data_IF_552735780839
#
_entry.id   IF_552735780839
#
_cell.length_a   1.000
_cell.length_b   1.000
_cell.length_c   1.000
_cell.angle_alpha   90.00
_cell.angle_beta   90.00
_cell.angle_gamma   90.00
#
_symmetry.space_group_name_H-M   'P 1'
#
loop_
_entity.id
_entity.type
_entity.pdbx_description
1 polymer ?
#
# COMPACT_ATOMS: atom_id res chain seq x y z
N UNK A 1 -6.20 13.74 -19.88
CA UNK A 1 -6.40 12.75 -19.51
C UNK A 1 -6.12 12.79 -18.41
N UNK A 2 -6.33 12.06 -16.99
CA UNK A 2 -6.29 11.56 -15.65
C UNK A 2 -5.02 11.42 -15.26
N UNK A 3 -4.52 10.24 -16.09
CA UNK A 3 -2.90 9.80 -16.11
C UNK A 3 -1.87 10.35 -16.67
N UNK A 4 -1.93 11.47 -17.44
CA UNK A 4 -1.24 11.77 -18.02
C UNK A 4 0.21 12.95 -17.21
N UNK A 5 -0.29 13.21 -15.99
CA UNK A 5 0.65 13.99 -15.07
C UNK A 5 1.23 12.78 -13.80
N UNK A 6 1.15 11.58 -14.11
CA UNK A 6 1.81 10.44 -13.25
C UNK A 6 3.00 9.96 -13.93
N UNK A 7 4.15 9.99 -13.31
CA UNK A 7 5.57 9.52 -13.87
C UNK A 7 5.16 8.26 -13.64
N UNK A 8 5.15 7.02 -12.67
CA UNK A 8 4.87 5.65 -12.89
C UNK A 8 4.17 5.75 -11.78
N UNK A 9 3.22 4.32 -12.61
CA UNK A 9 2.09 3.50 -12.37
C UNK A 9 3.01 1.77 -11.61
N UNK A 10 2.59 2.01 -10.38
CA UNK A 10 2.65 0.35 -10.17
C UNK A 10 1.82 -0.37 -9.46
N UNK A 11 1.24 -1.14 -9.84
CA UNK A 11 0.09 -2.12 -10.01
C UNK A 11 0.86 -3.27 -8.42
N UNK A 12 -0.20 -3.13 -7.43
CA UNK A 12 -0.16 -4.14 -6.27
C UNK A 12 -1.14 -5.26 -6.20
N UNK A 13 -0.42 -6.56 -7.06
CA UNK A 13 -1.40 -7.87 -7.38
C UNK A 13 -1.20 -8.98 -5.64
N UNK A 14 -2.15 -9.74 -5.93
CA UNK A 14 -2.07 -10.86 -5.16
C UNK A 14 -3.13 -11.66 -5.20
N UNK A 15 -2.91 -12.96 -5.61
CA UNK A 15 -3.38 -14.49 -6.16
C UNK A 15 -4.60 -14.75 -4.98
N UNK A 16 -4.83 -14.65 -3.51
CA UNK A 16 -5.65 -14.61 -2.73
C UNK A 16 -5.87 -13.67 -2.38
N UNK A 17 -7.22 -13.26 -1.45
CA UNK A 17 -7.46 -12.58 -0.70
C UNK A 17 -6.82 -12.68 0.76
N UNK A 18 -6.43 -11.92 1.82
CA UNK A 18 -5.77 -11.81 3.15
C UNK A 18 -4.66 -12.30 2.98
N UNK A 19 -3.66 -11.97 2.08
CA UNK A 19 -2.21 -11.90 2.06
C UNK A 19 -1.82 -10.65 2.71
N UNK A 20 -2.59 -9.49 3.03
CA UNK A 20 -2.48 -8.21 3.59
C UNK A 20 -1.29 -7.04 2.23
N UNK A 21 -2.50 -7.59 0.81
CA UNK A 21 -1.87 -6.84 -0.21
C UNK A 21 -2.17 -4.97 0.49
N UNK A 22 -3.07 -4.62 0.88
CA UNK A 22 -3.19 -3.53 1.07
C UNK A 22 -2.61 -2.84 2.20
N UNK A 23 -2.04 -3.63 2.90
CA UNK A 23 -1.00 -3.11 4.47
C UNK A 23 0.15 -2.92 3.40
N UNK A 24 0.46 -4.02 2.75
CA UNK A 24 1.86 -3.40 1.76
C UNK A 24 1.85 -2.66 0.73
N UNK A 25 0.41 -2.46 0.22
CA UNK A 25 0.65 -0.67 -0.41
C UNK A 25 0.71 0.17 0.23
N UNK A 26 -0.19 0.53 1.67
CA UNK A 26 0.10 1.73 2.01
C UNK A 26 1.01 1.64 2.92
N UNK A 27 1.92 1.09 3.58
CA UNK A 27 3.28 0.61 3.93
C UNK A 27 4.82 1.19 2.44
N UNK A 28 4.34 0.86 1.15
CA UNK A 28 4.86 1.59 0.32
C UNK A 28 4.65 2.76 0.15
N UNK A 29 3.49 3.35 0.33
CA UNK A 29 3.21 4.97 -0.22
C UNK A 29 3.67 5.78 0.92
N UNK A 30 3.66 5.20 2.33
CA UNK A 30 4.07 5.84 3.08
C UNK A 30 5.70 5.95 3.52
N UNK A 31 6.01 5.13 3.12
CA UNK A 31 7.48 4.53 2.87
C UNK A 31 8.03 6.01 1.21
N UNK A 32 7.51 5.74 0.60
CA UNK A 32 7.87 6.30 -1.14
C UNK A 32 7.54 8.11 -0.40
N UNK A 33 6.52 8.68 0.44
CA UNK A 33 6.48 9.79 0.91
C UNK A 33 7.31 9.99 1.52
N UNK A 34 7.63 9.37 2.46
CA UNK A 34 8.89 9.57 3.76
C UNK A 34 10.46 9.74 2.58
N UNK A 35 10.07 9.47 1.56
CA UNK A 35 11.65 9.68 0.37
C UNK A 35 11.74 10.87 0.04
N UNK A 36 10.11 11.73 0.05
CA UNK A 36 10.09 12.99 -0.38
C UNK A 36 8.92 13.02 -1.80
N UNK A 37 8.56 11.77 -2.26
CA UNK A 37 8.04 11.47 -3.37
C UNK A 37 6.55 12.14 -3.42
N UNK A 38 5.79 12.68 -4.80
CA UNK A 38 4.80 13.04 -4.44
C UNK A 38 3.60 11.27 -4.88
N UNK A 39 3.02 11.24 -3.82
CA UNK A 39 1.96 9.33 -4.02
C UNK A 39 0.53 9.63 -4.39
N UNK A 40 -0.28 9.10 -5.19
CA UNK A 40 -1.45 8.68 -5.08
C UNK A 40 -1.54 6.92 -5.00
N UNK A 41 -3.03 6.75 -4.19
CA UNK A 41 -3.60 5.68 -3.72
C UNK A 41 -4.34 5.44 -4.32
N UNK A 42 -4.72 4.59 -5.31
CA UNK A 42 -6.13 3.79 -5.98
C UNK A 42 -6.43 3.13 -5.85
N UNK A 43 -7.37 2.53 -4.37
CA UNK A 43 -7.86 1.44 -4.09
C UNK A 43 -9.46 0.72 -5.22
N UNK A 44 -8.93 -0.41 -6.02
CA UNK A 44 -9.87 -0.38 -7.07
C UNK A 44 -9.87 -2.21 -5.81
N UNK A 45 -9.92 -2.39 -5.25
CA UNK A 45 -10.81 -3.30 -4.56
C UNK A 45 -11.75 -3.40 -4.34
N UNK A 46 -12.85 -3.03 -4.92
CA UNK A 46 -14.73 -3.10 -4.87
C UNK A 46 -15.10 -3.60 -3.66
N UNK A 47 -14.86 -4.81 -3.24
CA UNK A 47 -15.36 -6.02 -2.53
C UNK A 47 -15.07 -5.66 -1.15
N UNK A 48 -13.66 -4.90 -0.80
CA UNK A 48 -13.60 -4.91 0.59
C UNK A 48 -12.52 -3.93 0.66
N UNK A 49 -12.82 -2.30 0.13
CA UNK A 49 -11.93 -1.26 0.22
C UNK A 49 -11.42 -0.75 1.48
N UNK A 50 -9.93 -1.37 1.66
CA UNK A 50 -9.33 -1.04 3.25
C UNK A 50 -8.43 0.14 3.44
N UNK A 51 -7.99 0.77 1.69
CA UNK A 51 -7.28 1.80 1.95
C UNK A 51 -7.55 3.13 2.80
N UNK A 52 -8.81 3.49 3.03
CA UNK A 52 -9.27 4.98 3.49
C UNK A 52 -9.16 4.51 4.88
N UNK A 53 -9.25 3.42 5.42
CA UNK A 53 -9.32 2.77 6.62
C UNK A 53 -7.68 2.93 7.25
N UNK A 54 -6.91 2.68 6.33
CA UNK A 54 -5.21 1.96 6.49
C UNK A 54 -4.67 3.54 6.71
N UNK A 55 -5.23 4.31 5.87
CA UNK A 55 -4.66 5.95 5.98
C UNK A 55 -5.68 6.70 7.05
N UNK A 56 -5.91 6.43 8.08
CA UNK A 56 -6.96 6.91 9.16
C UNK A 56 -7.96 8.06 8.44
N UNK A 57 -8.35 8.02 6.99
CA UNK A 57 -9.19 8.54 6.33
C UNK A 57 -10.36 8.59 5.95
N UNK A 58 -11.06 7.36 6.74
CA UNK A 58 -12.18 6.76 6.22
C UNK A 58 -13.52 7.82 6.71
N UNK A 59 -13.01 9.01 7.03
CA UNK A 59 -14.60 9.93 7.25
C UNK A 59 -14.62 10.94 5.93
N UNK A 60 -13.34 11.28 5.69
CA UNK A 60 -13.09 11.90 4.57
C UNK A 60 -14.34 11.90 3.90
N UNK A 61 -14.52 12.80 2.66
CA UNK A 61 -15.54 12.83 1.50
C UNK A 61 -15.05 13.27 0.41
N UNK A 62 -15.12 12.28 -0.81
CA UNK A 62 -14.47 13.10 -2.18
C UNK A 62 -15.31 14.40 -2.22
N UNK A 63 -14.86 15.13 -3.09
CA UNK A 63 -14.75 16.56 -3.54
C UNK A 63 -15.18 15.80 -5.27
N UNK A 64 -16.30 16.58 -5.56
CA UNK A 64 -15.53 16.56 -6.95
C UNK A 64 -15.88 18.29 -7.20
N UNK A 65 -15.28 18.16 -8.87
CA UNK A 65 -14.57 19.92 -9.37
C UNK A 65 -15.19 19.09 -10.63
N UNK A 66 -14.69 20.71 -11.76
CA UNK A 66 -15.15 20.58 -12.82
C UNK A 66 -14.00 19.56 -13.65
N UNK A 67 -14.46 18.37 -13.94
CA UNK A 67 -13.46 17.27 -14.97
C UNK A 67 -13.74 15.86 -14.16
N UNK A 68 -13.84 15.85 -12.84
CA UNK A 68 -13.96 14.61 -12.09
C UNK A 68 -13.70 14.87 -10.78
N UNK A 69 -13.29 14.00 -10.00
CA UNK A 69 -13.37 13.80 -8.43
C UNK A 69 -11.75 14.07 -7.75
N UNK A 70 -11.57 14.41 -7.01
CA UNK A 70 -10.61 15.10 -6.39
C UNK A 70 -10.32 14.11 -5.38
N UNK A 71 -9.19 13.52 -5.54
CA UNK A 71 -8.60 12.19 -4.78
C UNK A 71 -8.91 13.24 -3.21
N UNK A 72 -8.69 12.25 -2.26
CA UNK A 72 -8.29 12.43 -0.63
C UNK A 72 -7.32 12.88 -0.38
N UNK A 73 -6.58 14.04 0.54
CA UNK A 73 -5.49 14.05 0.95
C UNK A 73 -5.35 13.53 1.87
N UNK A 74 -4.36 12.67 2.71
CA UNK A 74 -3.99 11.63 3.50
C UNK A 74 -3.05 12.62 4.09
N UNK A 75 -2.26 13.45 3.45
CA UNK A 75 -1.43 15.14 4.26
C UNK A 75 -0.73 15.34 2.60
N UNK A 76 -0.58 16.66 2.96
CA UNK A 76 0.27 17.98 1.96
C UNK A 76 2.07 17.21 1.94
N UNK A 77 2.53 17.78 1.30
CA UNK A 77 3.94 17.93 1.15
C UNK A 77 4.71 18.87 2.37
N UNK A 78 5.49 17.82 2.82
CA UNK A 78 6.31 19.03 3.95
C UNK A 78 7.53 18.90 3.74
N UNK A 79 8.21 19.90 3.16
CA UNK A 79 9.29 20.44 2.63
C UNK A 79 10.80 20.06 3.69
N UNK A 80 10.36 20.59 5.15
CA UNK A 80 11.20 20.64 6.39
C UNK A 80 11.39 18.91 7.27
N UNK A 81 10.25 18.46 6.82
CA UNK A 81 10.13 17.18 7.22
C UNK A 81 11.17 16.40 6.39
N UNK A 82 11.17 16.70 4.82
CA UNK A 82 11.54 15.97 3.84
C UNK A 82 10.19 14.67 3.20
N UNK A 83 8.90 15.35 3.76
CA UNK A 83 7.76 14.20 3.24
C UNK A 83 7.02 14.75 1.60
N UNK A 84 6.78 13.61 1.26
CA UNK A 84 5.81 14.29 0.03
C UNK A 84 4.65 14.11 0.35
N UNK A 85 4.14 14.79 -0.62
CA UNK A 85 2.69 14.66 -0.90
C UNK A 85 2.02 13.10 -0.82
N UNK A 86 0.52 13.08 -0.19
CA UNK A 86 -0.14 11.68 0.11
C UNK A 86 -1.51 11.95 -0.17
N UNK A 87 -2.34 10.82 -1.42
CA UNK A 87 -3.68 11.13 -1.13
C UNK A 87 -4.46 9.83 -2.21
N UNK A 88 -5.24 9.63 -1.58
CA UNK A 88 -5.75 8.09 -1.93
C UNK A 88 -7.13 8.39 -2.60
N UNK A 89 -7.40 7.42 -3.17
CA UNK A 89 -9.15 7.39 -4.01
C UNK A 89 -9.20 5.68 -3.44
N UNK A 90 -10.68 5.72 -2.96
CA UNK A 90 -11.22 4.09 -3.27
C UNK A 90 -12.54 4.52 -3.02
N UNK A 91 -13.52 3.41 -3.55
CA UNK A 91 -14.93 3.38 -3.54
C UNK A 91 -15.71 3.78 -2.29
N UNK A 92 -14.71 2.45 -1.15
CA UNK A 92 -15.12 3.19 0.53
C UNK A 92 -15.77 4.78 0.46
N UNK A 93 -15.02 5.34 -0.26
CA UNK A 93 -15.52 7.47 0.24
C UNK A 93 -16.81 7.28 -0.86
N UNK A 94 -17.33 6.29 -1.60
CA UNK A 94 -18.45 6.61 -2.59
C UNK A 94 -19.85 5.95 -1.77
N UNK A 95 -19.87 4.98 -0.92
CA UNK A 95 -20.88 4.43 -0.78
C UNK A 95 -21.75 5.48 1.13
N UNK A 96 -22.88 5.14 0.43
CA UNK A 96 -23.39 6.36 1.25
C UNK A 96 -23.43 5.55 3.11
N UNK A 97 -23.31 4.43 3.10
CA UNK A 97 -23.15 4.13 4.01
C UNK A 97 -22.02 2.61 4.70
N UNK A 98 -20.89 2.81 5.78
CA UNK A 98 -20.26 1.54 6.18
C UNK A 98 -21.03 0.87 6.33
N UNK A 99 -20.70 -0.54 5.72
CA UNK A 99 -21.94 -2.33 5.80
C UNK A 99 -22.51 -2.11 4.64
N UNK A 100 -22.73 -1.44 3.85
CA UNK A 100 -23.55 -1.28 2.92
C UNK A 100 -23.03 -2.17 1.45
N UNK A 101 -23.18 -3.97 1.24
CA UNK A 101 -23.10 -4.48 0.90
C UNK A 101 -23.38 -4.27 -0.81
N UNK A 102 -22.60 -3.54 -1.66
CA UNK A 102 -22.96 -3.19 -2.92
C UNK A 102 -22.29 -4.59 -3.53
N UNK A 103 -23.90 -5.28 -3.95
CA UNK A 103 -23.29 -6.07 -5.12
C UNK A 103 -22.99 -5.74 -6.52
N UNK A 104 -21.67 -5.76 -6.72
CA UNK A 104 -21.66 -4.91 -8.18
C UNK A 104 -21.71 -6.31 -9.09
N UNK A 105 -22.23 -6.37 -10.16
CA UNK A 105 -22.08 -7.07 -11.41
C UNK A 105 -21.05 -7.23 -11.70
N UNK A 106 -20.51 -7.67 -12.61
CA UNK A 106 -18.90 -7.65 -13.27
C UNK A 106 -18.89 -6.46 -13.98
N UNK A 107 -20.00 -6.10 -15.48
CA UNK A 107 -20.03 -4.78 -15.82
C UNK A 107 -20.06 -3.89 -15.45
N UNK A 108 -20.78 -3.60 -14.07
CA UNK A 108 -20.50 -2.36 -13.57
C UNK A 108 -19.48 -2.30 -12.53
N UNK A 109 -18.56 -3.01 -11.68
CA UNK A 109 -17.45 -3.41 -11.55
C UNK A 109 -16.19 -2.27 -12.82
N UNK A 110 -16.15 -3.36 -13.98
CA UNK A 110 -15.27 -2.66 -15.03
C UNK A 110 -15.45 -1.22 -15.41
N UNK A 111 -16.69 -0.80 -15.17
CA UNK A 111 -17.41 0.62 -15.70
C UNK A 111 -16.59 1.04 -14.44
N UNK A 112 -16.81 0.92 -13.26
CA UNK A 112 -16.31 1.93 -12.46
C UNK A 112 -14.82 2.08 -12.46
N UNK A 113 -14.05 0.82 -12.37
CA UNK A 113 -12.33 0.77 -12.43
C UNK A 113 -12.41 1.81 -13.31
N UNK A 114 -12.60 1.86 -14.94
CA UNK A 114 -12.84 2.71 -16.01
C UNK A 114 -12.34 4.09 -15.58
N UNK A 115 -13.58 4.51 -14.75
CA UNK A 115 -14.32 5.68 -14.20
C UNK A 115 -12.76 6.30 -13.33
N UNK A 116 -12.18 5.70 -12.21
CA UNK A 116 -11.72 5.83 -11.42
C UNK A 116 -10.09 6.11 -12.00
N UNK A 117 -9.92 5.85 -13.46
CA UNK A 117 -8.70 5.80 -14.24
C UNK A 117 -8.98 6.99 -14.91
N UNK A 118 -10.30 7.79 -15.67
CA UNK A 118 -10.69 8.51 -16.28
C UNK A 118 -11.07 9.96 -15.36
N UNK A 119 -11.58 9.62 -14.18
CA UNK A 119 -12.18 11.07 -13.75
C UNK A 119 -11.35 11.12 -12.67
N UNK A 120 -10.19 10.76 -12.03
CA UNK A 120 -10.11 11.15 -10.98
C UNK A 120 -8.76 12.03 -10.87
N UNK A 121 -8.98 13.24 -10.97
CA UNK A 121 -7.87 14.36 -11.05
C UNK A 121 -6.76 14.22 -10.08
N UNK A 122 -6.37 13.53 -10.32
CA UNK A 122 -4.51 13.39 -9.51
C UNK A 122 -4.01 14.63 -9.42
N UNK A 123 -3.74 14.91 -10.25
CA UNK A 123 -2.66 16.18 -10.55
C UNK A 123 -1.32 15.53 -10.88
N UNK A 124 -0.01 16.11 -10.29
CA UNK A 124 1.13 15.75 -10.65
C UNK A 124 1.23 14.61 -9.75
N UNK A 125 2.12 13.57 -9.75
CA UNK A 125 2.48 12.56 -9.10
C UNK A 125 3.83 11.85 -9.91
N UNK A 126 5.06 11.94 -8.78
CA UNK A 126 5.43 10.40 -9.03
C UNK A 126 5.37 9.54 -8.77
N UNK A 127 4.46 8.81 -8.15
CA UNK A 127 4.24 7.41 -8.39
C UNK A 127 2.59 7.51 -8.17
N UNK A 128 1.30 6.51 -8.44
CA UNK A 128 0.29 5.92 -8.51
C UNK A 128 0.33 4.34 -8.36
N UNK A 129 0.22 4.05 -6.72
CA UNK A 129 0.19 2.74 -6.51
C UNK A 129 -1.54 2.29 -6.46
N UNK A 130 -1.90 1.08 -7.59
CA UNK A 130 -2.92 0.31 -7.53
C UNK A 130 -3.30 -0.71 -6.59
N UNK A 131 -3.77 -0.55 -5.45
CA UNK A 131 -4.36 -2.06 -4.59
C UNK A 131 -5.44 -2.41 -5.08
N UNK A 132 -5.16 -3.43 -6.07
CA UNK A 132 -6.31 -4.58 -7.18
C UNK A 132 -7.04 -5.18 -6.34
N UNK A 133 -8.15 -6.17 -6.78
CA UNK A 133 -8.96 -6.53 -5.61
C UNK A 133 -7.85 -8.10 -5.76
N UNK A 134 -8.19 -9.17 -5.16
CA UNK A 134 -7.42 -10.50 -5.38
C UNK A 134 -7.28 -11.17 -6.30
N UNK A 135 -6.65 -11.93 -6.54
CA UNK A 135 -7.09 -13.13 -7.47
C UNK A 135 -7.09 -12.37 -9.11
N UNK A 136 -6.81 -13.27 -10.41
CA UNK A 136 -7.19 -12.96 -11.97
C UNK A 136 -8.33 -12.86 -12.08
N UNK A 137 -9.36 -11.95 -11.84
CA UNK A 137 -10.58 -11.57 -12.56
C UNK A 137 -10.78 -10.89 -13.56
N UNK A 138 -11.98 -10.87 -14.36
CA UNK A 138 -12.22 -9.82 -15.02
C UNK A 138 -12.02 -8.43 -14.95
N UNK A 139 -11.81 -8.14 -13.69
CA UNK A 139 -11.54 -6.79 -13.29
C UNK A 139 -9.84 -6.63 -13.26
N UNK A 140 -8.80 -7.51 -13.40
CA UNK A 140 -7.68 -7.13 -13.55
C UNK A 140 -7.36 -7.09 -15.12
N UNK A 141 -8.01 -7.98 -15.88
CA UNK A 141 -7.78 -7.81 -17.70
C UNK A 141 -8.39 -6.32 -17.84
N UNK A 142 -9.31 -5.96 -17.49
CA UNK A 142 -10.10 -4.67 -17.80
C UNK A 142 -8.95 -3.52 -17.18
N UNK A 143 -8.74 -3.75 -15.82
CA UNK A 143 -7.47 -2.26 -14.96
C UNK A 143 -6.57 -2.56 -16.61
N UNK A 144 -5.71 -3.97 -16.72
CA UNK A 144 -4.64 -3.85 -17.50
C UNK A 144 -5.17 -3.14 -18.88
N UNK A 145 -6.02 -3.88 -19.56
CA UNK A 145 -6.29 -3.31 -20.75
C UNK A 145 -6.48 -1.64 -20.90
N UNK A 146 -7.53 -1.43 -19.98
CA UNK A 146 -7.56 0.30 -19.73
C UNK A 146 -6.19 1.08 -19.46
N UNK A 147 -5.29 0.62 -18.52
CA UNK A 147 -4.10 0.60 -18.37
C UNK A 147 -3.17 1.25 -19.55
N UNK A 148 -2.75 0.07 -20.23
CA UNK A 148 -2.22 -0.26 -21.23
C UNK A 148 -2.29 0.76 -22.71
N UNK A 149 -3.95 0.89 -22.75
CA UNK A 149 -4.66 1.75 -23.45
C UNK A 149 -4.57 3.47 -23.40
N UNK A 150 -4.62 3.93 -22.33
CA UNK A 150 -4.55 4.99 -21.86
C UNK A 150 -3.35 5.98 -20.72
N UNK A 151 -2.51 5.10 -20.44
CA UNK A 151 -1.31 5.28 -19.88
C UNK A 151 -0.12 5.74 -21.20
N UNK A 152 0.71 7.11 -21.35
CA UNK A 152 1.80 6.73 -21.74
C UNK A 152 2.87 5.66 -22.15
N UNK A 153 3.85 5.63 -23.12
CA UNK A 153 4.75 4.81 -23.05
C UNK A 153 5.40 4.84 -22.08
N UNK A 154 5.88 3.68 -21.22
CA UNK A 154 6.93 3.29 -19.94
C UNK A 154 5.97 3.94 -18.76
N UNK A 155 4.90 4.40 -18.74
CA UNK A 155 4.60 5.22 -17.58
C UNK A 155 4.13 4.15 -16.57
N UNK A 156 3.18 2.82 -17.52
CA UNK A 156 3.46 1.35 -16.37
C UNK A 156 4.55 0.98 -16.11
N UNK A 157 5.23 1.54 -14.62
CA UNK A 157 6.29 0.29 -14.29
C UNK A 157 6.36 -0.97 -14.38
N UNK A 158 5.04 -1.75 -13.59
CA UNK A 158 5.14 -2.68 -13.66
C UNK A 158 3.88 -2.85 -12.02
N UNK A 159 4.34 -4.60 -11.59
CA UNK A 159 3.77 -4.79 -11.10
C UNK A 159 4.67 -5.38 -9.81
N UNK A 160 4.49 -5.11 -8.16
CA UNK A 160 4.36 -5.66 -7.28
C UNK A 160 3.63 -6.63 -7.01
N UNK A 161 3.53 -8.38 -6.66
CA UNK A 161 3.13 -9.14 -6.12
C UNK A 161 3.46 -9.60 -4.95
N UNK A 162 2.48 -9.24 -4.25
CA UNK A 162 2.11 -9.35 -2.85
C UNK A 162 1.72 -11.09 -2.20
N UNK A 163 2.73 -11.80 -1.54
CA UNK A 163 2.09 -13.53 -0.93
C UNK A 163 2.87 -13.85 0.18
N UNK A 164 1.89 -14.68 0.79
CA UNK A 164 2.39 -15.24 2.40
C UNK A 164 3.67 -16.70 2.22
N UNK A 165 4.26 -16.68 3.27
CA UNK A 165 5.03 -18.41 3.07
C UNK A 165 4.20 -19.51 3.37
N UNK A 166 3.33 -19.24 3.05
CA UNK A 166 2.59 -20.29 2.73
C UNK A 166 2.40 -21.01 1.13
N UNK A 167 2.57 -22.45 1.40
CA UNK A 167 1.77 -23.09 -0.30
C UNK A 167 1.05 -23.33 -0.92
N UNK A 168 0.01 -22.46 -0.65
CA UNK A 168 -1.12 -22.21 -0.59
C UNK A 168 -1.58 -21.23 -1.66
N UNK A 169 -1.16 -19.83 -0.59
CA UNK A 169 -0.41 -18.83 -1.48
C UNK A 169 0.39 -18.64 -3.00
N UNK A 170 1.66 -19.44 -2.64
CA UNK A 170 2.41 -19.57 -3.55
C UNK A 170 1.72 -19.65 -4.62
N UNK A 171 1.05 -20.93 -4.77
CA UNK A 171 0.34 -21.38 -5.69
C UNK A 171 -0.36 -20.43 -6.84
N UNK A 172 -0.98 -19.42 -5.62
CA UNK A 172 -1.90 -18.50 -6.77
C UNK A 172 -1.31 -17.31 -6.75
N UNK A 173 -0.26 -17.10 -6.96
CA UNK A 173 0.69 -16.21 -7.30
C UNK A 173 1.23 -16.62 -8.44
N UNK A 174 1.22 -17.85 -9.21
CA UNK A 174 1.98 -18.27 -10.26
C UNK A 174 1.23 -17.99 -11.36
N UNK A 175 -0.36 -17.79 -10.96
CA UNK A 175 -1.53 -17.02 -11.75
C UNK A 175 -1.01 -15.70 -12.20
N UNK A 176 -0.61 -15.27 -11.02
CA UNK A 176 -0.66 -13.81 -11.49
C UNK A 176 0.42 -12.89 -12.05
N UNK A 177 1.59 -13.55 -11.73
CA UNK A 177 2.73 -14.10 -12.72
C UNK A 177 2.58 -14.46 -13.81
N UNK A 178 1.83 -15.18 -14.02
CA UNK A 178 1.22 -15.64 -15.67
C UNK A 178 0.26 -14.37 -16.40
N UNK A 179 -0.26 -13.99 -15.42
CA UNK A 179 -1.38 -12.90 -15.70
C UNK A 179 -0.47 -11.79 -16.37
N UNK A 180 0.43 -11.10 -15.44
CA UNK A 180 2.15 -10.31 -15.67
C UNK A 180 2.30 -10.52 -17.43
N UNK A 181 2.78 -11.92 -17.60
CA UNK A 181 3.65 -12.32 -18.86
C UNK A 181 2.39 -12.38 -19.90
N UNK A 182 1.36 -12.25 -19.61
CA UNK A 182 0.45 -12.33 -20.59
C UNK A 182 -0.17 -10.99 -21.28
N UNK A 183 -0.37 -9.65 -20.14
CA UNK A 183 -0.72 -8.84 -20.29
C UNK A 183 1.11 -7.81 -20.80
N UNK A 184 1.86 -7.96 -20.87
CA UNK A 184 3.30 -7.40 -21.16
C UNK A 184 3.00 -6.38 -19.94
N UNK A 185 2.84 -6.52 -18.63
CA UNK A 185 3.18 -5.82 -17.44
C UNK A 185 4.33 -7.16 -16.75
N UNK A 186 5.66 -5.80 -16.94
CA UNK A 186 7.19 -6.11 -16.30
C UNK A 186 6.29 -6.29 -14.83
N UNK A 187 6.91 -7.56 -14.18
CA UNK A 187 7.13 -8.03 -12.82
C UNK A 187 8.04 -7.21 -11.83
N UNK A 188 7.84 -6.23 -10.97
CA UNK A 188 8.81 -5.47 -10.17
C UNK A 188 10.10 -6.30 -9.44
N UNK A 189 8.51 -7.45 -8.77
CA UNK A 189 9.37 -8.15 -7.67
C UNK A 189 7.85 -8.52 -7.04
N UNK A 190 8.31 -9.86 -6.15
CA UNK A 190 8.03 -10.63 -4.76
C UNK A 190 7.87 -10.14 -3.62
N UNK A 191 6.92 -9.71 -2.68
CA UNK A 191 7.26 -9.52 -1.31
C UNK A 191 6.55 -10.56 -0.75
N UNK A 192 7.39 -11.36 0.01
CA UNK A 192 6.72 -12.00 1.32
C UNK A 192 6.07 -11.51 2.67
N UNK A 193 4.37 -11.17 2.45
CA UNK A 193 4.31 -10.67 3.76
C UNK A 193 3.83 -11.80 5.03
N UNK A 194 3.57 -11.42 5.96
CA UNK A 194 3.50 -12.42 7.56
C UNK A 194 4.95 -13.32 7.33
N UNK A 195 6.20 -12.95 6.87
CA UNK A 195 6.90 -13.78 7.04
C UNK A 195 7.87 -14.27 8.33
N UNK A 196 7.25 -13.42 9.19
CA UNK A 196 7.38 -13.95 10.76
C UNK A 196 6.66 -12.73 11.73
N UNK A 197 6.78 -13.34 12.94
CA UNK A 197 6.06 -12.48 14.02
C UNK A 197 6.71 -12.52 14.74
N UNK A 198 6.86 -10.35 15.09
CA UNK A 198 7.36 -9.71 15.95
C UNK A 198 6.79 -9.28 17.51
N UNK A 199 7.63 -10.43 18.47
CA UNK A 199 7.00 -10.56 19.69
C UNK A 199 6.78 -8.77 20.33
N UNK A 200 5.72 -8.45 20.67
CA UNK A 200 5.82 -6.92 21.14
C UNK A 200 6.51 -7.05 22.87
N UNK A 201 6.77 -7.97 23.06
CA UNK A 201 7.15 -7.83 24.46
C UNK A 201 8.56 -8.36 24.60
N UNK A 202 9.30 -9.15 23.48
CA UNK A 202 10.61 -9.72 23.53
C UNK A 202 11.53 -9.10 22.50
N UNK A 203 10.56 -8.60 21.22
CA UNK A 203 10.91 -8.23 19.87
C UNK A 203 11.67 -9.69 18.98
N UNK A 204 11.85 -10.61 19.77
CA UNK A 204 11.90 -11.62 18.92
C UNK A 204 11.03 -12.31 17.63
N UNK A 205 11.53 -12.15 16.57
CA UNK A 205 10.88 -13.18 16.00
C UNK A 205 10.93 -14.45 15.55
N UNK A 206 9.76 -14.59 15.25
CA UNK A 206 8.86 -16.07 15.42
C UNK A 206 8.06 -16.57 13.59
N UNK A 207 8.65 -17.61 13.51
CA UNK A 207 7.94 -18.23 11.99
C UNK A 207 6.42 -18.72 12.25
N UNK A 208 5.52 -17.95 11.84
CA UNK A 208 4.04 -18.67 12.19
C UNK A 208 3.55 -19.16 10.97
N UNK A 209 3.72 -18.77 10.40
CA UNK A 209 3.54 -19.85 8.24
C UNK A 209 4.75 -20.00 7.60
N UNK A 210 5.60 -20.73 8.30
CA UNK A 210 6.82 -20.83 7.28
C UNK A 210 7.27 -20.07 6.99
N UNK A 211 8.52 -19.84 6.12
CA UNK A 211 9.59 -19.01 5.33
C UNK A 211 9.94 -19.26 4.05
N UNK A 212 9.79 -18.32 3.52
CA UNK A 212 10.78 -18.19 1.73
C UNK A 212 9.69 -18.96 0.55
N UNK A 213 9.01 -19.25 1.06
CA UNK A 213 7.78 -19.56 -0.20
C UNK A 213 7.90 -18.73 -1.25
N UNK A 214 7.93 -17.38 -0.99
CA UNK A 214 8.05 -16.48 -2.28
C UNK A 214 9.12 -16.22 -2.51
N UNK A 215 10.12 -16.27 -1.95
CA UNK A 215 11.81 -16.36 -2.35
C UNK A 215 11.67 -17.22 -3.29
N UNK A 216 11.23 -19.02 -2.78
CA UNK A 216 11.67 -19.81 -3.70
C UNK A 216 10.82 -19.53 -5.46
N UNK A 217 9.84 -18.84 -4.94
CA UNK A 217 8.75 -18.78 -6.17
C UNK A 217 9.58 -17.83 -7.23
N UNK A 218 9.68 -16.92 -6.51
CA UNK A 218 10.56 -15.75 -7.47
C UNK A 218 11.99 -15.94 -7.54
N UNK A 219 12.45 -17.07 -7.54
CA UNK A 219 13.55 -17.97 -8.07
C UNK A 219 13.47 -18.85 -9.42
N UNK A 220 12.06 -19.34 -9.28
CA UNK A 220 11.21 -20.14 -9.98
C UNK A 220 10.98 -19.65 -11.49
N UNK A 221 10.29 -17.82 -10.90
CA UNK A 221 9.95 -17.25 -11.96
C UNK A 221 11.05 -16.25 -12.72
N UNK A 222 12.25 -16.82 -12.06
CA UNK A 222 13.42 -15.43 -12.58
C UNK A 222 12.73 -13.55 -12.31
N UNK A 223 12.23 -13.78 -11.54
CA UNK A 223 11.52 -12.38 -10.71
C UNK A 223 12.45 -12.05 -9.78
N UNK A 224 12.74 -10.76 -9.38
CA UNK A 224 13.27 -10.47 -8.78
C UNK A 224 12.55 -10.55 -6.75
N UNK A 225 12.69 -11.08 -5.72
CA UNK A 225 12.70 -11.11 -4.47
C UNK A 225 13.14 -9.93 -3.44
N UNK A 226 11.94 -8.96 -3.56
CA UNK A 226 12.03 -7.86 -2.75
C UNK A 226 12.20 -8.17 -1.18
N UNK A 227 12.13 -8.70 -0.61
CA UNK A 227 11.95 -9.13 0.87
C UNK A 227 10.64 -9.74 1.88
N UNK A 228 11.12 -10.31 2.74
CA UNK A 228 10.01 -10.83 3.45
C UNK A 228 9.99 -9.86 4.70
N UNK A 229 8.43 -9.25 5.15
CA UNK A 229 7.74 -8.43 6.13
C UNK A 229 6.90 -9.16 6.76
N UNK A 230 7.63 -9.26 8.14
CA UNK A 230 6.81 -9.91 9.64
C UNK A 230 5.57 -9.06 9.84
N UNK A 231 4.48 -9.76 10.40
CA UNK A 231 3.75 -9.28 11.21
C UNK A 231 4.50 -8.62 12.32
N UNK A 232 4.04 -7.20 12.13
CA UNK A 232 4.59 -6.30 13.64
C UNK A 232 2.64 -5.75 14.49
N UNK A 233 2.55 -5.93 14.88
CA UNK A 233 1.47 -5.15 15.83
C UNK A 233 1.43 -3.75 16.01
N UNK A 234 1.80 -3.31 16.32
CA UNK A 234 2.12 -2.06 16.32
C UNK A 234 2.06 -1.06 15.01
N UNK A 235 2.24 -1.44 13.84
CA UNK A 235 1.84 -1.36 12.75
C UNK A 235 0.22 -1.24 13.05
N UNK A 236 -0.29 -2.20 13.01
CA UNK A 236 -1.76 -2.56 13.33
C UNK A 236 -2.38 -1.38 14.14
N UNK A 237 -1.54 -1.17 15.09
CA UNK A 237 -2.20 -0.10 15.86
C UNK A 237 -1.69 1.41 15.45
N UNK A 238 -1.08 1.60 15.09
CA UNK A 238 -0.66 2.93 13.73
C UNK A 238 -1.76 3.02 12.84
N UNK A 239 -2.20 2.59 12.15
CA UNK A 239 -3.60 2.56 10.76
C UNK A 239 -5.01 2.18 11.65
N UNK A 240 -4.73 1.33 12.55
CA UNK A 240 -6.45 1.32 13.24
C UNK A 240 -6.83 2.68 14.55
N UNK A 241 -5.63 2.62 15.05
CA UNK A 241 -5.77 3.88 15.72
C UNK A 241 -5.36 5.14 15.72
N UNK A 242 -4.07 5.55 14.39
CA UNK A 242 -3.30 6.43 14.47
C UNK A 242 -2.08 7.12 15.66
N UNK A 243 -2.40 5.72 16.46
CA UNK A 243 -1.32 6.06 17.81
C UNK A 243 0.18 5.63 17.05
N UNK A 244 1.33 6.09 17.39
CA UNK A 244 2.72 6.31 17.14
C UNK A 244 2.74 4.97 17.93
N UNK A 245 3.64 4.01 17.29
CA UNK A 245 4.45 2.98 17.40
C UNK A 245 5.42 3.14 18.59
N UNK A 246 5.20 2.01 19.79
CA UNK A 246 5.97 2.38 21.08
C UNK A 246 6.49 0.69 21.61
N UNK A 247 7.70 0.65 21.54
CA UNK A 247 8.00 -0.49 21.44
C UNK A 247 8.66 -0.65 23.26
N UNK A 248 8.83 -1.69 23.84
CA UNK A 248 9.27 -2.11 25.17
C UNK A 248 11.09 -1.90 25.10
N UNK A 249 11.74 -1.23 26.08
CA UNK A 249 13.16 -1.02 26.26
C UNK A 249 13.96 -2.04 25.90
N UNK A 250 14.67 -2.15 25.22
CA UNK A 250 15.92 -2.82 24.83
C UNK A 250 15.70 -3.38 23.71
N UNK A 251 13.91 -3.49 23.02
CA UNK A 251 13.75 -3.65 21.44
C UNK A 251 14.62 -3.35 20.68
N UNK A 252 15.21 -4.09 19.67
CA UNK A 252 16.59 -4.03 19.02
C UNK A 252 16.11 -5.05 17.72
N UNK A 253 15.49 -4.48 17.06
CA UNK A 253 14.87 -4.94 15.39
C UNK A 253 16.21 -4.45 14.62
N UNK A 254 16.35 -5.65 13.46
CA UNK A 254 17.72 -5.77 12.50
C UNK A 254 18.99 -4.08 13.18
N UNK A 255 19.27 -4.65 14.32
CA UNK A 255 20.08 -3.57 14.51
C UNK A 255 19.69 -2.18 15.02
N UNK A 256 18.48 -1.85 14.82
CA UNK A 256 18.01 -0.19 15.51
C UNK A 256 17.09 -0.39 17.08
N UNK A 257 18.07 0.03 18.02
CA UNK A 257 17.45 0.37 18.75
C UNK A 257 15.93 1.08 19.00
N UNK A 258 14.65 0.70 18.91
CA UNK A 258 13.84 0.82 18.65
C UNK A 258 12.95 1.69 19.87
N UNK A 259 13.53 1.66 21.40
CA UNK A 259 13.05 1.90 22.68
C UNK A 259 13.06 3.48 22.97
N UNK A 260 15.08 3.90 22.02
CA UNK A 260 14.99 5.01 22.19
C UNK A 260 14.91 5.99 21.66
N UNK A 261 13.94 5.95 20.43
CA UNK A 261 13.07 7.11 20.03
C UNK A 261 12.47 8.19 21.34
N UNK A 262 13.42 9.13 21.06
CA UNK A 262 13.22 9.96 22.48
C UNK A 262 11.77 10.96 21.95
N UNK A 263 10.61 10.96 22.58
CA UNK A 263 10.23 11.79 22.96
C UNK A 263 10.16 13.33 22.64
N UNK A 264 10.17 13.68 21.92
CA UNK A 264 9.92 15.08 21.55
C UNK A 264 8.40 16.00 22.16
N UNK A 265 8.16 15.16 23.26
CA UNK A 265 7.30 15.79 24.33
C UNK A 265 7.23 16.65 25.37
N UNK A 266 7.16 18.05 25.17
CA UNK A 266 5.90 18.77 25.92
C UNK A 266 5.11 18.25 26.07
N UNK A 267 4.70 17.80 27.30
CA UNK A 267 3.49 17.78 27.67
C UNK A 267 2.38 17.41 27.59
N UNK A 268 2.05 16.83 27.45
CA UNK A 268 0.29 16.06 27.57
C UNK A 268 -0.19 15.64 28.26
N UNK A 269 -0.97 16.05 29.83
CA UNK A 269 -1.35 15.71 30.99
C UNK A 269 -2.27 16.32 30.87
N UNK A 270 -3.20 15.68 29.58
CA UNK A 270 -4.85 15.89 30.16
C UNK A 270 -5.64 15.23 29.10
N UNK A 271 -6.95 14.80 29.64
CA UNK A 271 -8.08 13.76 28.52
C UNK A 271 -7.82 13.91 26.96
N UNK A 272 -8.30 12.98 26.68
CA UNK A 272 -8.43 12.96 24.85
C UNK A 272 -9.57 13.93 24.41
N UNK A 273 -8.91 14.88 24.09
CA UNK A 273 -9.72 15.48 22.77
C UNK A 273 -9.98 14.36 21.60
N UNK A 274 -11.30 14.08 21.61
CA UNK A 274 -11.50 13.95 20.16
C UNK A 274 -11.45 14.82 19.14
N UNK A 275 -10.43 14.09 18.35
CA UNK A 275 -10.35 14.89 17.25
C UNK A 275 -8.56 15.74 16.53
N UNK A 276 -7.54 14.81 17.10
CA UNK A 276 -6.38 15.32 16.89
C UNK A 276 -4.96 14.84 17.13
N UNK A 277 -5.16 13.83 16.87
CA UNK A 277 -3.27 12.81 17.21
C UNK A 277 -2.05 13.74 16.47
N UNK A 278 -1.46 14.76 17.45
CA UNK A 278 -0.11 15.44 16.36
C UNK A 278 0.61 15.18 15.84
N UNK A 279 0.77 15.10 14.67
CA UNK A 279 1.92 14.73 13.24
C UNK A 279 1.31 13.72 12.14
N UNK A 280 1.82 13.54 11.04
CA UNK A 280 1.77 12.82 10.14
C UNK A 280 1.33 11.44 10.56
N UNK A 281 1.01 10.67 9.56
CA UNK A 281 0.80 9.33 9.49
C UNK A 281 1.78 8.63 9.49
N UNK A 282 2.58 9.63 7.88
CA UNK A 282 3.93 8.62 7.32
C UNK A 282 5.19 9.06 8.74
N UNK A 283 4.83 10.32 9.31
CA UNK A 283 6.18 10.39 10.42
C UNK A 283 5.48 9.42 11.71
N UNK A 284 4.61 9.40 11.81
CA UNK A 284 4.22 8.29 13.20
C UNK A 284 5.12 6.76 12.31
N UNK A 285 4.58 6.63 11.36
CA UNK A 285 5.16 5.30 10.29
C UNK A 285 6.91 5.46 10.95
N UNK A 286 7.89 6.29 10.87
CA UNK A 286 8.94 6.10 10.81
C UNK A 286 9.56 5.48 11.97
N UNK A 287 8.59 5.14 13.20
CA UNK A 287 8.66 4.75 14.45
C UNK A 287 8.53 3.38 14.32
N UNK A 288 8.28 2.74 13.34
CA UNK A 288 7.81 1.39 12.97
C UNK A 288 8.63 0.83 13.10
N UNK A 289 8.71 -0.61 13.52
CA UNK A 289 9.72 -1.42 12.75
C UNK A 289 10.40 -1.93 11.73
N UNK A 290 8.52 -1.93 10.82
CA UNK A 290 8.88 -2.36 9.30
C UNK A 290 9.37 -1.11 8.51
N UNK A 291 9.64 0.32 9.13
CA UNK A 291 9.98 1.05 8.16
C UNK A 291 10.78 1.21 7.16
N UNK A 292 12.31 0.42 8.11
CA UNK A 292 13.73 0.07 7.71
C UNK A 292 13.67 -1.46 6.82
N UNK A 293 12.26 -1.90 6.86
CA UNK A 293 12.27 -3.07 5.53
C UNK A 293 11.91 -2.57 4.75
N UNK A 294 10.50 -1.67 4.42
CA UNK A 294 10.30 -0.81 3.53
C UNK A 294 10.47 -0.09 2.50
N UNK A 295 11.69 0.49 3.52
CA UNK A 295 12.59 1.95 2.65
C UNK A 295 13.62 1.30 2.05
N UNK A 296 13.99 -0.15 2.47
CA UNK A 296 15.10 -0.99 1.48
C UNK A 296 14.10 -1.53 0.15
N UNK A 297 13.08 -2.05 0.32
CA UNK A 297 12.54 -2.29 -1.09
C UNK A 297 11.46 -1.40 -1.73
N UNK A 298 11.35 -0.26 -0.86
CA UNK A 298 11.28 1.05 -2.13
C UNK A 298 12.17 1.25 -2.97
N UNK A 299 13.25 1.47 -2.02
CA UNK A 299 14.79 2.04 -2.94
C UNK A 299 14.88 0.81 -3.89
N UNK A 300 14.79 -0.33 -3.60
CA UNK A 300 14.80 -1.33 -4.64
C UNK A 300 13.71 -0.89 -6.09
N UNK A 301 12.61 -0.98 -5.20
CA UNK A 301 11.46 -0.76 -6.79
C UNK A 301 12.04 0.74 -6.92
N UNK A 302 11.99 2.12 -6.84
CA UNK A 302 12.37 3.03 -7.55
C UNK A 302 13.90 2.88 -7.99
N UNK A 303 15.01 2.26 -8.04
CA UNK A 303 15.78 1.63 -9.09
C UNK A 303 15.71 0.84 -9.56
N UNK A 304 14.72 0.00 -9.71
CA UNK A 304 13.99 -0.85 -10.74
C UNK A 304 13.35 -0.14 -11.65
N UNK A 305 12.52 0.86 -11.64
CA UNK A 305 11.78 1.68 -12.39
C UNK A 305 12.46 2.80 -13.09
N UNK A 306 13.83 3.37 -12.97
CA UNK A 306 14.75 4.64 -13.38
C UNK A 306 14.52 5.59 -12.79
#
# INVERSE_FOLDING_TARGET
>A
MSLSKIKHIVLILSGKGGVGKSSVTTQLALSLSLAGHSVGVLDVDLTGPSIPRMFNVENAKVTSAPGGWLPVPVHSADPEARVGDLRCMSLGFLLQRRGDAVVWRGPKKTAMIRQFLSDVLWGELDYLLIDTPPGTSDEHISLAETLLKDALPGQVAGAVVVTTPQAVATADVRKELNFCAKTGISVIGVIENMAGFVCPNCAECTNIFGKGGGQVMAEDFKVPFLGGIPIDPQFVMLVETGRRPAYPQGTVIHGQDLSQQKENTQTESTEPEEGKSAGLLAEKYRSCSLETIFRKITQDIVTAIG
#
